data_IF_529059343699
#
_entry.id   IF_529059343699
#
_cell.length_a   1.000
_cell.length_b   1.000
_cell.length_c   1.000
_cell.angle_alpha   90.00
_cell.angle_beta   90.00
_cell.angle_gamma   90.00
#
_symmetry.space_group_name_H-M   'P 1'
#
loop_
_entity.id
_entity.type
_entity.pdbx_description
1 polymer ?
#
# COMPACT_ATOMS: atom_id res chain seq x y z
N UNK A 1 10.29 14.50 2.83
CA UNK A 1 9.20 13.42 2.38
C UNK A 1 8.95 12.65 1.09
N UNK A 2 9.34 11.43 0.49
CA UNK A 2 9.09 11.28 -1.07
C UNK A 2 7.45 10.35 -0.92
N UNK A 3 6.42 11.31 -2.07
CA UNK A 3 5.28 10.66 -1.62
C UNK A 3 5.44 9.62 -2.93
N UNK A 4 4.76 8.60 -3.15
CA UNK A 4 4.54 8.18 -4.28
C UNK A 4 3.15 7.34 -4.16
N UNK A 5 2.35 6.81 -5.09
CA UNK A 5 1.23 6.06 -5.36
C UNK A 5 1.55 4.65 -5.55
N UNK A 6 1.28 3.61 -5.12
CA UNK A 6 1.40 2.35 -5.22
C UNK A 6 0.34 1.97 -7.11
N UNK A 7 1.04 2.11 -7.85
CA UNK A 7 1.42 1.28 -9.14
C UNK A 7 0.28 0.65 -9.57
N UNK A 8 0.28 -0.78 -9.35
CA UNK A 8 -1.51 -1.65 -8.76
C UNK A 8 -2.44 -0.95 -8.32
N UNK A 9 -2.81 -0.41 -7.46
CA UNK A 9 -3.89 0.30 -6.99
C UNK A 9 -4.28 1.26 -8.23
N UNK A 10 -3.07 2.33 -8.87
CA UNK A 10 -3.59 3.05 -9.75
C UNK A 10 -3.78 2.03 -11.27
N UNK A 11 -3.84 1.12 -11.87
CA UNK A 11 -3.94 -0.30 -12.76
C UNK A 11 -5.45 -0.39 -11.80
N UNK A 12 -5.62 -0.56 -10.82
CA UNK A 12 -7.12 -0.98 -10.59
C UNK A 12 -7.91 -0.04 -10.36
N UNK A 13 -7.59 1.75 -10.04
CA UNK A 13 -8.38 2.71 -10.65
C UNK A 13 -8.37 2.81 -12.24
N UNK A 14 -8.11 2.72 -13.01
CA UNK A 14 -7.77 2.68 -14.54
C UNK A 14 -9.12 1.69 -14.86
N UNK A 15 -8.89 0.46 -14.63
CA UNK A 15 -9.57 -0.25 -14.86
C UNK A 15 -11.17 -0.33 -14.06
N UNK A 16 -11.67 0.10 -13.12
CA UNK A 16 -12.93 0.56 -12.62
C UNK A 16 -13.65 1.56 -13.14
N UNK A 17 -12.70 2.67 -13.67
CA UNK A 17 -13.18 3.76 -13.91
C UNK A 17 -13.72 4.10 -15.74
N UNK A 18 -12.48 3.50 -16.05
CA UNK A 18 -12.84 3.34 -17.57
C UNK A 18 -13.51 2.02 -17.64
N UNK A 19 -14.30 1.87 -18.63
CA UNK A 19 -15.43 0.77 -19.19
C UNK A 19 -14.62 0.15 -20.71
N UNK A 20 -13.84 0.75 -21.82
CA UNK A 20 -13.00 0.77 -22.63
C UNK A 20 -11.98 -0.33 -22.49
N UNK A 21 -12.00 -1.31 -22.98
CA UNK A 21 -10.37 -2.18 -23.13
C UNK A 21 -9.63 -1.09 -23.95
N UNK A 22 -9.44 -0.56 -24.79
CA UNK A 22 -8.63 0.27 -25.56
C UNK A 22 -8.44 1.21 -25.06
N UNK A 23 -9.33 2.06 -24.11
CA UNK A 23 -9.00 3.30 -23.33
C UNK A 23 -8.19 2.71 -22.06
N UNK A 24 -8.39 1.85 -21.24
CA UNK A 24 -7.27 1.77 -20.68
C UNK A 24 -6.28 1.11 -20.89
N UNK A 25 -5.65 0.57 -22.02
CA UNK A 25 -4.51 0.12 -22.31
C UNK A 25 -4.06 1.49 -23.09
N UNK A 26 -4.56 2.35 -23.52
CA UNK A 26 -3.69 3.46 -24.05
C UNK A 26 -3.48 4.67 -22.84
N UNK A 27 -4.79 4.72 -21.39
CA UNK A 27 -4.06 5.36 -20.54
C UNK A 27 -3.31 4.60 -19.41
N UNK A 28 -2.70 3.24 -19.84
CA UNK A 28 -1.96 2.72 -19.02
C UNK A 28 -0.68 2.57 -19.41
N UNK A 29 -0.70 2.41 -21.39
CA UNK A 29 0.36 2.78 -21.62
C UNK A 29 1.17 4.30 -21.44
N UNK A 30 0.60 5.09 -21.68
CA UNK A 30 0.97 6.43 -21.37
C UNK A 30 1.22 6.48 -19.99
N UNK A 31 0.82 5.94 -18.73
CA UNK A 31 0.94 6.14 -17.49
C UNK A 31 2.38 5.43 -17.23
N UNK A 32 2.76 3.91 -17.96
CA UNK A 32 3.87 3.64 -18.47
C UNK A 32 4.88 4.30 -18.66
N UNK A 33 5.05 4.97 -19.89
CA UNK A 33 5.90 5.21 -20.30
C UNK A 33 6.21 7.04 -19.47
N UNK A 34 5.56 7.57 -18.43
CA UNK A 34 5.52 8.45 -18.07
C UNK A 34 4.62 9.44 -18.79
N UNK A 35 4.35 9.71 -19.35
CA UNK A 35 3.60 11.11 -19.92
C UNK A 35 2.30 11.15 -19.35
N UNK A 36 2.37 11.65 -18.28
CA UNK A 36 1.42 11.60 -17.31
C UNK A 36 0.56 13.00 -17.94
N UNK A 37 1.02 13.91 -18.57
CA UNK A 37 0.40 15.22 -18.70
C UNK A 37 -0.95 14.60 -20.12
N UNK A 38 -0.13 14.07 -20.76
CA UNK A 38 -0.76 13.52 -22.05
C UNK A 38 -2.05 12.30 -21.48
N UNK A 39 -1.68 11.74 -20.38
CA UNK A 39 -2.50 10.47 -19.97
C UNK A 39 -3.76 11.23 -19.39
N UNK A 40 -3.55 12.10 -18.26
CA UNK A 40 -4.51 13.01 -17.92
C UNK A 40 -5.48 13.82 -19.29
N UNK A 41 -4.95 14.45 -20.17
CA UNK A 41 -5.61 14.88 -20.99
C UNK A 41 -6.35 14.03 -21.86
N UNK A 42 -6.13 12.84 -22.01
CA UNK A 42 -7.00 11.34 -22.78
C UNK A 42 -7.80 11.34 -21.47
N UNK A 43 -7.77 11.13 -20.34
CA UNK A 43 -8.92 10.78 -19.65
C UNK A 43 -10.03 11.91 -19.29
N UNK A 44 -9.68 13.39 -19.54
CA UNK A 44 -10.62 14.03 -19.94
C UNK A 44 -11.09 14.55 -20.67
N UNK A 45 -10.62 14.14 -21.94
CA UNK A 45 -11.17 14.12 -23.35
C UNK A 45 -12.17 12.78 -23.54
N UNK A 46 -11.91 11.55 -22.66
CA UNK A 46 -12.74 10.32 -22.94
C UNK A 46 -13.94 11.10 -21.69
N UNK A 47 -13.81 11.60 -20.35
CA UNK A 47 -15.20 11.88 -20.02
C UNK A 47 -16.34 12.41 -20.76
N UNK A 48 -15.43 13.55 -21.17
CA UNK A 48 -16.19 14.53 -22.47
C UNK A 48 -16.79 13.67 -23.59
N UNK A 49 -16.22 13.18 -24.13
CA UNK A 49 -16.55 11.94 -25.45
C UNK A 49 -17.94 11.07 -24.72
N UNK A 50 -17.91 11.06 -23.55
CA UNK A 50 -19.11 10.15 -23.20
C UNK A 50 -20.26 10.58 -22.32
N UNK A 51 -20.23 11.95 -22.38
CA UNK A 51 -20.91 12.45 -21.75
C UNK A 51 -21.87 13.01 -22.21
N UNK A 52 -21.80 13.23 -24.33
CA UNK A 52 -22.56 13.49 -24.96
C UNK A 52 -23.53 12.60 -25.44
N UNK A 53 -23.49 11.32 -25.02
CA UNK A 53 -24.59 10.28 -24.97
C UNK A 53 -25.08 10.01 -24.18
N UNK A 54 -26.42 9.94 -24.34
CA UNK A 54 -27.62 9.84 -23.64
C UNK A 54 -27.55 8.82 -22.01
N UNK A 55 -26.84 8.01 -22.05
CA UNK A 55 -26.80 6.80 -21.53
C UNK A 55 -25.81 6.85 -20.14
N UNK A 56 -25.15 8.06 -19.90
CA UNK A 56 -23.79 7.79 -19.72
C UNK A 56 -23.40 8.77 -18.58
N UNK A 57 -23.99 9.82 -17.75
CA UNK A 57 -23.66 10.37 -16.47
C UNK A 57 -22.68 9.56 -15.88
N UNK A 58 -23.13 8.03 -15.68
CA UNK A 58 -22.23 7.48 -14.36
C UNK A 58 -20.65 7.20 -14.94
N UNK A 59 -20.53 6.63 -15.89
CA UNK A 59 -19.16 6.37 -17.27
C UNK A 59 -18.83 7.92 -16.83
N UNK A 60 -19.23 9.04 -17.16
CA UNK A 60 -18.21 9.92 -17.68
C UNK A 60 -17.87 10.76 -16.14
N UNK A 61 -18.70 10.54 -15.13
CA UNK A 61 -18.52 10.99 -13.57
C UNK A 61 -17.29 10.03 -13.54
N UNK A 62 -17.32 8.65 -13.54
CA UNK A 62 -15.93 7.66 -12.98
C UNK A 62 -14.61 8.23 -13.55
N UNK A 63 -14.57 8.64 -15.11
CA UNK A 63 -13.68 9.40 -15.78
C UNK A 63 -13.08 10.51 -15.32
N UNK A 64 -14.12 11.57 -14.87
CA UNK A 64 -13.94 12.83 -13.90
C UNK A 64 -13.27 12.30 -12.84
N UNK A 65 -13.78 11.66 -11.64
CA UNK A 65 -13.33 11.18 -10.61
C UNK A 65 -11.81 10.39 -10.61
N UNK A 66 -11.85 9.79 -11.58
CA UNK A 66 -9.99 9.28 -11.61
C UNK A 66 -9.38 10.37 -12.30
N UNK A 67 -10.01 11.35 -13.35
CA UNK A 67 -8.85 12.25 -13.52
C UNK A 67 -8.55 13.13 -12.45
N UNK A 68 -9.20 13.55 -11.20
CA UNK A 68 -9.56 14.05 -10.10
C UNK A 68 -8.18 13.76 -9.22
N UNK A 69 -8.43 12.32 -9.06
CA UNK A 69 -7.93 11.43 -7.67
C UNK A 69 -6.38 11.60 -8.39
N UNK A 70 -6.02 11.61 -9.73
CA UNK A 70 -4.87 11.43 -10.68
C UNK A 70 -4.16 12.62 -10.73
N UNK A 71 -4.53 13.92 -10.79
CA UNK A 71 -4.16 15.08 -10.97
C UNK A 71 -3.82 15.78 -9.48
N UNK A 72 -4.80 15.43 -8.41
CA UNK A 72 -4.60 15.63 -7.41
C UNK A 72 -3.15 14.94 -6.76
N UNK A 73 -2.85 13.67 -7.26
CA UNK A 73 -1.64 12.84 -6.36
C UNK A 73 -0.78 13.34 -7.78
N UNK A 74 -0.78 13.78 -8.70
CA UNK A 74 0.28 14.26 -9.52
C UNK A 74 1.68 13.64 -9.59
N UNK A 75 2.33 14.39 -8.34
CA UNK A 75 3.70 14.16 -7.43
C UNK A 75 4.14 13.11 -7.05
N UNK A 76 2.86 11.86 -7.15
CA UNK A 76 2.96 10.59 -6.77
C UNK A 76 2.96 9.51 -7.95
N UNK A 77 2.64 9.98 -9.05
CA UNK A 77 3.06 9.19 -10.38
C UNK A 77 3.86 8.93 -10.49
N UNK A 78 5.18 9.23 -10.18
CA UNK A 78 6.71 9.28 -10.88
C UNK A 78 7.04 7.78 -9.93
N UNK A 79 7.34 6.78 -10.38
CA UNK A 79 7.82 5.82 -9.83
C UNK A 79 9.42 6.14 -8.78
N UNK A 80 9.54 5.55 -7.62
CA UNK A 80 10.60 6.04 -6.72
C UNK A 80 12.11 5.90 -7.64
N UNK A 81 12.20 4.66 -8.52
CA UNK A 81 13.29 4.55 -9.23
C UNK A 81 13.52 6.11 -10.42
N UNK A 82 12.64 6.45 -10.69
CA UNK A 82 13.35 7.62 -11.26
C UNK A 82 13.30 9.37 -10.31
N UNK A 83 13.00 8.96 -8.44
CA UNK A 83 13.65 9.91 -7.49
C UNK A 83 14.03 8.88 -6.87
N UNK A 84 15.10 8.40 -7.27
CA UNK A 84 16.34 7.44 -6.70
C UNK A 84 17.11 8.61 -5.66
N UNK A 85 17.68 10.53 -6.58
CA UNK A 85 18.08 10.88 -5.92
C UNK A 85 18.12 11.47 -4.70
N UNK A 86 16.44 11.26 -4.37
CA UNK A 86 16.03 11.69 -3.01
C UNK A 86 15.93 10.72 -2.09
N UNK A 87 16.15 9.45 -2.14
CA UNK A 87 16.31 8.73 -0.94
C UNK A 87 17.75 8.81 -0.26
N UNK A 88 17.80 8.21 0.78
CA UNK A 88 19.21 7.78 1.36
C UNK A 88 19.69 6.08 0.76
N UNK A 89 21.25 6.14 0.11
CA UNK A 89 21.15 4.99 0.38
C UNK A 89 20.77 4.13 1.29
N UNK A 90 20.89 2.88 0.87
CA UNK A 90 20.34 1.51 1.36
C UNK A 90 21.30 0.88 2.81
N UNK A 91 21.29 0.59 3.64
CA UNK A 91 22.38 0.04 4.34
C UNK A 91 22.98 -1.05 3.57
N UNK A 92 24.39 -1.13 3.65
CA UNK A 92 25.04 -2.39 3.27
C UNK A 92 24.42 -3.53 3.70
N UNK A 93 24.06 -4.56 2.05
CA UNK A 93 23.92 -5.70 2.10
C UNK A 93 22.16 -5.31 1.94
N UNK A 94 21.27 -4.44 1.77
CA UNK A 94 19.75 -3.93 1.74
C UNK A 94 19.64 -3.60 0.18
N UNK A 95 18.36 -3.87 -0.16
CA UNK A 95 18.32 -3.28 -1.63
C UNK A 95 16.96 -3.09 -1.50
N UNK A 96 16.70 -1.97 -1.83
CA UNK A 96 15.05 -0.99 -2.07
C UNK A 96 14.15 -2.06 -2.84
N UNK A 97 13.17 -2.18 -2.13
CA UNK A 97 11.89 -3.11 -3.28
C UNK A 97 10.91 -2.44 -3.44
N UNK A 98 9.94 -2.90 -4.59
CA UNK A 98 8.58 -2.37 -4.38
C UNK A 98 7.29 -2.58 -3.34
N UNK A 99 6.91 -1.37 -2.94
CA UNK A 99 5.95 -1.44 -1.91
C UNK A 99 4.73 -2.50 -1.64
N UNK A 100 4.79 -3.15 -2.70
CA UNK A 100 3.69 -4.42 -2.63
C UNK A 100 4.30 -5.44 -1.70
N UNK A 101 5.48 -5.66 -1.33
CA UNK A 101 6.50 -6.12 0.02
C UNK A 101 5.19 -5.84 1.22
N UNK A 102 5.60 -4.74 1.40
CA UNK A 102 5.04 -4.02 2.73
C UNK A 102 3.25 -4.49 2.47
N UNK A 103 2.65 -4.42 1.50
CA UNK A 103 1.05 -4.69 2.14
C UNK A 103 0.73 -6.36 2.14
N UNK A 104 1.66 -7.03 1.68
CA UNK A 104 1.52 -8.54 1.96
C UNK A 104 1.90 -8.53 3.50
N UNK A 105 3.26 -7.82 4.13
CA UNK A 105 3.26 -7.84 5.46
C UNK A 105 2.35 -7.57 5.87
N UNK A 106 1.80 -6.11 5.73
CA UNK A 106 0.48 -5.74 6.98
C UNK A 106 -0.78 -6.76 6.92
N UNK A 107 -0.82 -7.55 5.32
CA UNK A 107 -1.94 -8.58 5.33
C UNK A 107 -1.57 -9.58 6.08
N UNK A 108 -0.10 -9.86 6.03
CA UNK A 108 -0.01 -11.16 6.81
C UNK A 108 0.14 -10.82 8.30
N UNK A 109 0.71 -10.24 9.08
CA UNK A 109 1.44 -9.68 10.20
C UNK A 109 -0.10 -8.87 10.95
N UNK A 110 -0.76 -8.25 10.11
CA UNK A 110 -2.08 -7.31 11.23
C UNK A 110 -3.01 -7.76 10.33
N UNK A 111 -3.62 -7.37 9.13
CA UNK A 111 -4.63 -7.64 8.86
C UNK A 111 -5.68 -9.40 9.15
N UNK A 112 -4.99 -10.24 9.07
CA UNK A 112 -5.32 -11.36 9.30
C UNK A 112 -5.77 -11.85 10.50
N UNK A 113 -4.58 -11.34 11.38
CA UNK A 113 -4.48 -11.61 12.96
C UNK A 113 -5.77 -10.41 13.59
N UNK A 114 -5.76 -9.20 13.29
CA UNK A 114 -6.71 -8.62 14.01
C UNK A 114 -7.74 -7.66 13.39
N UNK A 115 -8.36 -8.23 11.83
CA UNK A 115 -9.51 -7.96 11.18
C UNK A 115 -10.48 -8.58 11.09
N UNK A 116 -9.87 -10.24 10.90
CA UNK A 116 -10.54 -11.08 10.58
C UNK A 116 -10.91 -12.33 11.55
N UNK A 117 -12.36 -12.96 11.95
CA UNK A 117 -12.54 -13.53 12.97
C UNK A 117 -13.72 -12.78 13.71
N UNK A 118 -14.88 -12.08 13.26
CA UNK A 118 -15.46 -11.12 14.04
C UNK A 118 -14.83 -10.42 15.19
N UNK A 119 -13.32 -10.19 15.12
CA UNK A 119 -12.46 -9.64 16.63
C UNK A 119 -12.86 -8.50 16.48
N UNK A 120 -13.07 -7.92 17.89
CA UNK A 120 -13.51 -6.56 18.74
C UNK A 120 -11.98 -6.22 19.61
N UNK A 121 -11.69 -4.84 18.89
CA UNK A 121 -10.63 -4.35 19.80
C UNK A 121 -11.10 -3.54 20.24
N UNK A 122 -10.37 -3.14 21.59
CA UNK A 122 -10.28 -1.50 22.45
C UNK A 122 -9.46 -1.04 21.74
N UNK A 123 -9.03 0.62 21.45
CA UNK A 123 -8.45 1.38 20.81
C UNK A 123 -6.98 0.81 21.65
N UNK A 124 -6.72 0.42 22.52
CA UNK A 124 -5.37 0.40 23.70
C UNK A 124 -5.22 -1.18 23.27
N UNK A 125 -6.12 -2.09 23.26
CA UNK A 125 -5.79 -3.81 23.02
C UNK A 125 -5.47 -3.65 21.57
N UNK A 126 -5.90 -3.14 20.28
CA UNK A 126 -5.73 -2.76 19.35
C UNK A 126 -4.04 -2.57 19.10
N UNK A 127 -3.93 -0.94 19.38
CA UNK A 127 -2.58 -0.96 19.56
C UNK A 127 -0.85 -1.33 20.12
N UNK A 128 -1.76 -2.11 21.24
CA UNK A 128 -0.70 -2.72 22.01
C UNK A 128 -0.71 -4.68 21.42
N UNK A 129 -1.59 -4.97 20.40
CA UNK A 129 -1.70 -5.80 19.60
C UNK A 129 -0.57 -5.81 18.68
N UNK A 130 -0.64 -4.31 17.98
CA UNK A 130 -0.17 -4.26 16.54
C UNK A 130 1.59 -3.77 16.94
N UNK A 131 1.46 -3.42 18.42
CA UNK A 131 3.25 -3.75 18.37
C UNK A 131 3.94 -4.86 19.08
N UNK A 132 2.91 -5.75 19.81
CA UNK A 132 3.38 -6.80 19.87
C UNK A 132 3.34 -7.81 18.31
N UNK A 133 2.44 -7.44 17.55
CA UNK A 133 3.05 -8.18 16.09
C UNK A 133 4.41 -7.45 15.46
N UNK A 134 4.26 -6.60 15.18
CA UNK A 134 5.79 -5.48 14.91
C UNK A 134 6.69 -6.17 15.60
N UNK A 135 7.07 -6.69 16.94
CA UNK A 135 8.01 -6.93 17.68
C UNK A 135 8.26 -8.11 17.39
N UNK A 136 7.12 -9.41 16.93
CA UNK A 136 7.31 -10.31 16.63
C UNK A 136 8.02 -10.47 15.15
N UNK A 137 7.74 -9.59 13.67
CA UNK A 137 7.98 -9.91 12.74
C UNK A 137 9.77 -9.05 12.53
N UNK A 138 9.72 -8.56 13.61
CA UNK A 138 11.25 -8.00 13.97
C UNK A 138 12.12 -9.01 14.30
N UNK A 139 11.65 -10.22 15.14
CA UNK A 139 12.33 -11.34 15.47
C UNK A 139 13.06 -10.55 17.19
N UNK A 140 12.37 -9.48 18.08
CA UNK A 140 12.55 -8.80 19.01
C UNK A 140 11.36 -8.51 20.25
N UNK A 141 10.87 -9.50 20.05
CA UNK A 141 9.75 -10.23 20.84
C UNK A 141 10.07 -10.49 22.17
N UNK A 142 10.79 -11.90 22.13
CA UNK A 142 11.91 -12.05 23.30
C UNK A 142 12.51 -11.11 24.31
N UNK A 143 13.51 -10.11 23.39
CA UNK A 143 14.23 -9.23 24.04
C UNK A 143 13.68 -8.10 24.43
N UNK A 144 11.99 -8.14 23.88
CA UNK A 144 11.27 -6.65 24.42
C UNK A 144 10.29 -6.98 25.63
N UNK A 145 10.10 -8.69 25.22
CA UNK A 145 9.23 -9.22 26.85
C UNK A 145 10.13 -9.22 28.15
N UNK A 146 11.54 -9.15 27.66
CA UNK A 146 12.49 -9.45 28.79
C UNK A 146 12.71 -8.19 29.56
N UNK A 147 13.05 -7.50 28.58
CA UNK A 147 13.32 -5.57 28.98
C UNK A 147 11.92 -5.31 29.99
N UNK A 148 10.62 -5.78 29.43
CA UNK A 148 9.32 -5.19 29.92
C UNK A 148 8.92 -5.64 31.65
N UNK A 149 9.91 -7.05 31.58
CA UNK A 149 9.22 -7.80 32.75
C UNK A 149 10.42 -7.74 33.71
N UNK A 150 11.00 -6.73 33.70
CA UNK A 150 11.71 -6.26 34.88
C UNK A 150 11.54 -7.33 36.51
N UNK A 151 11.74 -8.43 36.69
CA UNK A 151 12.00 -9.39 38.12
C UNK A 151 10.64 -10.51 38.02
N UNK A 152 9.69 -10.62 36.97
CA UNK A 152 9.25 -11.29 36.41
C UNK A 152 9.77 -12.70 35.85
N UNK A 153 10.19 -13.67 36.39
CA UNK A 153 10.71 -14.58 36.11
C UNK A 153 10.11 -15.90 34.82
N UNK A 154 9.90 -15.64 34.05
CA UNK A 154 9.35 -15.76 32.48
C UNK A 154 9.88 -17.37 32.71
N UNK A 155 8.90 -18.24 33.08
CA UNK A 155 9.46 -19.92 33.18
C UNK A 155 10.10 -20.21 31.49
N UNK A 156 11.41 -20.75 32.28
CA UNK A 156 12.13 -21.51 30.52
C UNK A 156 11.31 -21.78 29.96
N UNK A 157 10.40 -22.87 29.54
CA UNK A 157 9.55 -22.78 28.86
C UNK A 157 8.67 -21.89 27.92
N UNK A 158 8.19 -20.99 28.72
CA UNK A 158 7.52 -19.92 28.07
C UNK A 158 8.58 -19.07 26.80
N UNK A 159 9.78 -18.94 27.48
CA UNK A 159 11.05 -18.29 27.33
C UNK A 159 11.50 -19.11 25.52
N UNK A 160 11.51 -20.13 25.52
CA UNK A 160 12.15 -21.20 24.02
C UNK A 160 10.72 -20.95 23.31
N UNK A 161 9.40 -21.31 24.01
CA UNK A 161 8.51 -20.86 23.29
C UNK A 161 8.39 -19.54 22.28
N UNK A 162 9.12 -18.57 23.06
CA UNK A 162 8.78 -17.15 22.73
C UNK A 162 9.91 -16.79 21.61
N UNK A 163 11.25 -17.30 21.44
CA UNK A 163 12.45 -17.61 21.03
C UNK A 163 12.10 -18.18 19.51
N UNK A 164 11.46 -19.66 19.80
CA UNK A 164 11.03 -20.12 18.40
C UNK A 164 10.06 -19.73 17.78
N UNK A 165 9.38 -19.01 18.27
CA UNK A 165 8.43 -18.03 17.30
C UNK A 165 8.74 -16.86 16.52
N UNK A 166 10.08 -16.29 17.35
CA UNK A 166 11.05 -15.23 17.14
C UNK A 166 11.38 -15.60 15.59
N UNK A 167 11.68 -17.18 15.36
CA UNK A 167 13.04 -17.79 14.77
C UNK A 167 12.10 -17.80 13.29
N UNK A 168 10.48 -18.26 13.38
CA UNK A 168 9.61 -18.67 12.21
C UNK A 168 9.16 -17.35 11.41
#
# INVERSE_FOLDING_TARGET
MVYQLDRFHIHQCIKRNIVPKEAQDRITELFEEGHYDEMLAYINQYADSVESKEEKDKSSKKARELYEYLNNNRSGLTPWQKQRNDYPEPPAGLVYKNMGVQENQNCTTITLRMKYGRKRWSTNGANNMAKLLSCRENKELADTIERYTDGVIISEPIYEILKTLSAA
#
